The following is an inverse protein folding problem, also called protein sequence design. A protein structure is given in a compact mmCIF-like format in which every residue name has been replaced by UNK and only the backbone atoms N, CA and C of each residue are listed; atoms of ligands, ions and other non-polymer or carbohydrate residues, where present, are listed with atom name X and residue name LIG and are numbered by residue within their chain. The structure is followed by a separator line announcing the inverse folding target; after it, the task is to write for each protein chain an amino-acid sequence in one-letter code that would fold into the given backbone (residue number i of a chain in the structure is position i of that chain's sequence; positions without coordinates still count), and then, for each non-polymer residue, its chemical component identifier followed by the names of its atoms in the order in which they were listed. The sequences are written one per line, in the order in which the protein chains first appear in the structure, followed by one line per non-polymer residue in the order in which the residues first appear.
data_IF_721217625004
#
_entry.id   IF_721217625004
#
_cell.length_a   1.000
_cell.length_b   1.000
_cell.length_c   1.000
_cell.angle_alpha   90.00
_cell.angle_beta   90.00
_cell.angle_gamma   90.00
#
_symmetry.space_group_name_H-M   'P 1'
#
loop_
_entity.id
_entity.type
_entity.pdbx_description
1 polymer ?
#
# COMPACT_ATOMS: atom_id res chain seq x y z
N UNK A 1 48.58 6.10 -17.81
CA UNK A 1 48.12 5.36 -16.70
C UNK A 1 46.90 6.25 -15.82
N UNK A 2 47.48 7.34 -15.96
CA UNK A 2 46.58 8.34 -14.51
C UNK A 2 45.17 8.69 -14.83
N UNK A 3 45.45 8.67 -16.40
CA UNK A 3 43.81 9.08 -16.98
C UNK A 3 42.65 7.92 -16.82
N UNK A 4 43.70 6.86 -16.88
CA UNK A 4 42.67 5.05 -17.03
C UNK A 4 42.33 4.79 -15.64
N UNK A 5 43.44 5.10 -14.60
CA UNK A 5 42.31 4.85 -13.78
C UNK A 5 41.64 5.70 -12.93
N UNK A 6 41.47 7.24 -13.15
CA UNK A 6 40.61 8.13 -12.70
C UNK A 6 39.43 7.65 -13.18
N UNK A 7 39.11 7.18 -14.53
CA UNK A 7 38.06 6.86 -14.98
C UNK A 7 37.28 5.43 -14.53
N UNK A 8 38.16 4.64 -14.53
CA UNK A 8 37.87 3.02 -13.75
C UNK A 8 37.39 3.32 -12.37
N UNK A 9 38.17 4.86 -11.57
CA UNK A 9 37.40 5.54 -9.89
C UNK A 9 36.08 5.91 -10.47
N UNK A 10 36.35 6.78 -11.03
CA UNK A 10 34.73 7.24 -11.27
C UNK A 10 33.53 6.22 -11.57
N UNK A 11 33.86 5.45 -12.57
CA UNK A 11 32.76 4.31 -13.17
C UNK A 11 32.74 3.48 -11.81
N UNK A 12 33.24 2.92 -10.80
CA UNK A 12 33.50 2.03 -9.82
C UNK A 12 32.74 2.87 -8.61
N UNK A 13 32.58 4.47 -8.37
CA UNK A 13 32.29 5.49 -7.65
C UNK A 13 30.47 5.16 -8.17
N UNK A 14 30.25 5.27 -9.22
CA UNK A 14 28.75 5.55 -9.79
C UNK A 14 28.16 3.66 -9.40
N UNK A 15 28.96 2.95 -9.62
CA UNK A 15 28.13 1.82 -9.90
C UNK A 15 28.09 1.47 -8.85
N UNK A 16 28.94 1.59 -7.37
CA UNK A 16 28.44 1.72 -6.07
C UNK A 16 27.14 2.60 -5.54
N UNK A 17 27.04 3.62 -5.92
CA UNK A 17 26.16 4.84 -5.48
C UNK A 17 24.79 3.77 -6.04
N UNK A 18 24.30 3.47 -7.51
CA UNK A 18 23.82 2.99 -7.74
C UNK A 18 22.97 1.65 -7.59
N UNK A 19 24.06 0.43 -6.79
CA UNK A 19 23.64 -0.19 -5.80
C UNK A 19 22.79 -0.13 -4.95
N UNK A 20 23.44 1.00 -3.92
CA UNK A 20 23.06 1.12 -3.25
C UNK A 20 21.44 1.88 -2.94
N UNK A 21 21.04 2.60 -4.14
CA UNK A 21 19.88 3.14 -4.07
C UNK A 21 18.73 2.30 -4.53
N UNK A 22 19.20 1.23 -4.99
CA UNK A 22 18.38 0.32 -5.25
C UNK A 22 17.67 -0.85 -4.21
N UNK A 23 17.60 -1.11 -2.86
CA UNK A 23 17.21 -1.80 -1.57
C UNK A 23 16.04 -0.63 -0.79
N UNK A 24 16.73 0.38 -1.07
CA UNK A 24 16.35 1.64 -0.13
C UNK A 24 14.31 1.95 -1.28
N UNK A 25 14.47 2.01 -2.51
CA UNK A 25 13.42 2.24 -3.16
C UNK A 25 12.42 1.15 -3.61
N UNK A 26 12.88 -0.69 -2.99
CA UNK A 26 12.34 -1.47 -3.03
C UNK A 26 11.55 -1.78 -1.56
N UNK A 27 12.45 -1.15 -0.14
CA UNK A 27 11.71 -1.48 1.38
C UNK A 27 10.50 -0.17 1.57
N UNK A 28 10.40 1.02 0.61
CA UNK A 28 9.51 1.68 0.80
C UNK A 28 8.10 1.21 -0.14
N UNK A 29 8.40 1.32 -1.80
CA UNK A 29 7.36 0.05 -2.06
C UNK A 29 6.75 -1.14 -1.69
N UNK A 30 7.36 -1.64 -0.70
CA UNK A 30 7.39 -2.84 0.33
C UNK A 30 6.03 -2.57 1.11
N UNK A 31 6.17 -1.22 2.08
CA UNK A 31 5.84 -0.57 2.86
C UNK A 31 4.38 -0.35 2.13
N UNK A 32 4.10 0.44 1.11
CA UNK A 32 3.42 1.05 0.51
C UNK A 32 2.63 -0.20 0.27
N UNK A 33 3.12 -1.32 0.12
CA UNK A 33 2.02 -2.77 -0.72
C UNK A 33 1.47 -3.25 0.46
N UNK A 34 2.08 -2.90 1.81
CA UNK A 34 1.51 -3.57 2.96
C UNK A 34 0.38 -2.71 3.97
N UNK A 35 0.64 -1.27 3.65
CA UNK A 35 -0.49 -0.27 3.97
C UNK A 35 -1.40 -0.77 3.84
N UNK A 36 -1.40 -0.50 1.80
CA UNK A 36 -2.63 -1.22 1.17
C UNK A 36 -3.61 -2.15 1.36
N UNK A 37 -2.57 -3.44 1.74
CA UNK A 37 -3.22 -4.37 2.37
C UNK A 37 -3.92 -4.52 3.95
N UNK A 38 -3.51 -3.81 4.38
CA UNK A 38 -4.22 -3.31 6.09
C UNK A 38 -5.18 -2.82 5.94
N UNK A 39 -5.71 -1.74 5.25
CA UNK A 39 -6.79 -1.14 4.92
C UNK A 39 -7.44 -2.12 4.15
N UNK A 40 -7.32 -3.03 3.88
CA UNK A 40 -8.27 -4.00 2.84
C UNK A 40 -8.83 -4.69 3.66
N UNK A 41 -8.14 -5.20 4.61
CA UNK A 41 -8.36 -6.32 5.70
C UNK A 41 -9.14 -5.60 6.95
N UNK A 42 -9.12 -4.58 7.46
CA UNK A 42 -9.85 -3.15 8.29
C UNK A 42 -11.15 -3.05 7.30
N UNK A 43 -11.13 -2.77 6.40
CA UNK A 43 -12.57 -2.62 5.99
C UNK A 43 -12.93 -3.79 5.57
N UNK A 44 -12.56 -5.10 5.46
CA UNK A 44 -12.98 -6.79 5.45
C UNK A 44 -13.69 -7.06 7.14
N UNK A 45 -13.16 -6.12 8.01
CA UNK A 45 -13.50 -6.52 9.50
C UNK A 45 -14.41 -5.83 9.31
N UNK A 46 -14.80 -4.41 9.41
CA UNK A 46 -15.66 -3.52 9.63
C UNK A 46 -16.97 -4.22 8.69
N UNK A 47 -16.68 -4.28 8.02
CA UNK A 47 -17.57 -5.01 6.60
C UNK A 47 -18.16 -5.81 7.91
N UNK A 48 -17.55 -7.06 8.22
CA UNK A 48 -18.19 -8.19 9.37
C UNK A 48 -19.42 -7.69 9.92
N UNK A 49 -18.70 -6.74 10.94
CA UNK A 49 -19.58 -6.23 12.07
C UNK A 49 -20.79 -5.03 11.94
N UNK A 50 -20.52 -4.47 10.70
CA UNK A 50 -22.01 -3.91 10.19
C UNK A 50 -22.79 -4.82 9.40
N UNK A 51 -22.57 -5.79 8.92
CA UNK A 51 -23.58 -6.62 8.28
C UNK A 51 -24.11 -7.31 9.41
N UNK A 52 -22.95 -7.53 10.71
CA UNK A 52 -23.88 -8.56 12.06
C UNK A 52 -24.22 -7.14 13.02
N UNK A 53 -23.97 -6.28 12.95
CA UNK A 53 -25.15 -5.13 13.23
C UNK A 53 -26.69 -4.86 12.60
N UNK A 54 -26.22 -5.04 10.86
CA UNK A 54 -27.82 -5.27 10.35
C UNK A 54 -28.72 -6.36 10.51
N UNK A 55 -27.86 -7.82 10.80
CA UNK A 55 -28.72 -9.06 10.85
C UNK A 55 -29.30 -8.88 12.80
N UNK A 56 -28.46 -8.04 13.84
CA UNK A 56 -29.11 -8.07 15.11
C UNK A 56 -30.12 -7.00 14.55
N UNK A 57 -30.99 -6.41 13.31
CA UNK A 57 -31.92 -5.53 13.56
C UNK A 57 -31.74 -3.99 14.21
N UNK A 58 -30.58 -3.51 14.43
CA UNK A 58 -29.98 -2.25 14.85
C UNK A 58 -30.54 -0.99 13.63
N UNK A 59 -30.60 -1.87 12.45
CA UNK A 59 -30.67 -0.79 11.23
C UNK A 59 -31.11 -0.91 9.80
N UNK A 60 -32.32 -0.51 9.04
CA UNK A 60 -33.19 -1.11 8.39
C UNK A 60 -32.29 -2.15 7.17
N UNK A 61 -32.75 -3.35 7.07
CA UNK A 61 -31.91 -4.13 6.22
C UNK A 61 -31.27 -3.70 4.66
N UNK A 62 -31.92 -2.84 3.96
CA UNK A 62 -31.62 -2.18 2.87
C UNK A 62 -31.15 -1.27 2.92
N UNK A 63 -30.64 -0.35 3.39
CA UNK A 63 -29.88 0.77 4.02
C UNK A 63 -28.64 0.21 4.67
N UNK A 64 -28.57 -0.11 5.65
CA UNK A 64 -27.55 -1.36 5.80
C UNK A 64 -26.92 -1.60 5.07
N UNK A 65 -27.55 -2.98 3.81
CA UNK A 65 -26.56 -2.92 2.69
C UNK A 65 -26.08 -2.13 1.89
N UNK A 66 -26.75 -1.40 1.61
CA UNK A 66 -26.03 0.11 0.71
C UNK A 66 -24.74 0.69 1.39
N UNK A 67 -24.73 0.98 2.95
CA UNK A 67 -23.85 1.29 3.35
C UNK A 67 -22.80 0.56 3.26
N UNK A 68 -22.74 -0.46 3.91
CA UNK A 68 -21.92 -1.59 3.46
C UNK A 68 -21.04 -1.80 2.31
N UNK A 69 -22.09 -1.34 1.73
CA UNK A 69 -21.41 -1.64 -0.39
C UNK A 69 -20.47 -0.26 -0.22
N UNK A 70 -21.05 0.91 0.17
CA UNK A 70 -20.61 2.18 -0.15
C UNK A 70 -19.38 2.67 0.94
N UNK A 71 -18.81 1.86 2.08
CA UNK A 71 -18.04 2.19 2.75
C UNK A 71 -16.88 0.67 2.09
N UNK A 72 -17.32 -0.59 1.60
CA UNK A 72 -16.23 -0.76 0.92
C UNK A 72 -15.65 -0.51 -0.53
N UNK A 73 -16.24 0.33 -0.67
CA UNK A 73 -15.70 1.33 -2.37
C UNK A 73 -14.79 2.15 -1.65
N UNK A 74 -15.07 2.85 -0.73
CA UNK A 74 -14.33 3.98 0.41
C UNK A 74 -12.75 3.07 0.94
N UNK A 75 -13.04 2.01 1.17
CA UNK A 75 -11.49 1.16 1.83
C UNK A 75 -11.18 0.97 0.33
N UNK A 76 -11.24 0.63 -0.93
CA UNK A 76 -10.94 -0.01 -1.75
C UNK A 76 -10.38 1.71 -2.43
N UNK A 77 -11.23 2.34 -2.90
CA UNK A 77 -10.18 3.79 -3.19
C UNK A 77 -9.26 4.34 -2.14
N UNK A 78 -9.59 4.31 -0.73
CA UNK A 78 -8.39 4.38 0.06
C UNK A 78 -7.01 3.92 0.08
N UNK A 79 -7.52 2.28 -0.15
CA UNK A 79 -5.96 1.34 -0.58
C UNK A 79 -5.63 1.79 -2.15
N UNK A 80 -6.10 2.35 -2.93
CA UNK A 80 -5.72 2.36 -3.83
C UNK A 80 -4.73 4.19 -3.92
N UNK A 81 -5.07 4.71 -2.82
CA UNK A 81 -4.57 6.26 -2.98
C UNK A 81 -2.93 6.22 -2.07
N UNK A 82 -2.57 5.08 -1.18
CA UNK A 82 -1.35 4.99 -0.75
C UNK A 82 -0.54 4.19 -2.09
N UNK A 83 -0.49 5.37 -3.11
CA UNK A 83 0.27 4.89 -4.53
C UNK A 83 1.54 5.08 -3.87
N UNK A 84 2.16 4.33 -4.91
CA UNK A 84 3.77 3.76 -5.68
C UNK A 84 5.22 4.84 -5.02
#
# INVERSE_FOLDING_TARGET
MTISVSRLSAALLTACTLFAAVPAQATNQGEQRQDARDIRQDGRQESRDAKQECREGLVGNADCRQDNRDNKQENRDEARDVKY
#
